data_IF_276491433587
#
_entry.id   IF_276491433587
#
_cell.length_a   1.000
_cell.length_b   1.000
_cell.length_c   1.000
_cell.angle_alpha   90.00
_cell.angle_beta   90.00
_cell.angle_gamma   90.00
#
_symmetry.space_group_name_H-M   'P 1'
#
loop_
_entity.id
_entity.type
_entity.pdbx_description
1 polymer ?
#
# COMPACT_ATOMS: atom_id res chain seq x y z
N UNK A 1 16.64 18.57 -0.61
CA UNK A 1 16.11 17.60 -1.11
C UNK A 1 14.78 17.45 -1.71
N UNK A 2 14.42 16.67 -3.15
CA UNK A 2 13.08 16.94 -3.79
C UNK A 2 12.06 16.62 -3.46
N UNK A 3 10.74 17.12 -3.29
CA UNK A 3 9.46 16.11 -2.35
C UNK A 3 9.18 14.90 -3.39
N UNK A 4 10.43 14.28 -4.18
CA UNK A 4 10.27 13.30 -4.34
C UNK A 4 11.13 12.37 -3.51
N UNK A 5 12.40 12.82 -3.47
CA UNK A 5 13.39 12.06 -3.02
C UNK A 5 12.83 11.77 -1.09
N UNK A 6 11.83 12.42 -0.50
CA UNK A 6 11.26 11.77 0.72
C UNK A 6 10.49 10.85 0.86
N UNK A 7 9.44 11.62 -0.50
CA UNK A 7 8.53 10.67 -1.00
C UNK A 7 8.96 8.64 -0.88
N UNK A 8 10.45 8.56 -1.45
CA UNK A 8 10.85 7.49 -1.87
C UNK A 8 10.95 6.63 -0.36
N UNK A 9 11.92 7.81 -0.13
CA UNK A 9 12.33 7.17 1.09
C UNK A 9 11.40 6.55 2.04
N UNK A 10 9.97 7.33 2.18
CA UNK A 10 8.98 7.31 3.00
C UNK A 10 8.04 5.98 2.53
N UNK A 11 8.03 5.93 1.01
CA UNK A 11 7.27 5.00 0.62
C UNK A 11 8.01 3.26 0.77
N UNK A 12 9.27 3.01 0.84
CA UNK A 12 10.31 2.55 1.10
C UNK A 12 10.15 2.52 2.79
N UNK A 13 10.13 3.28 3.29
CA UNK A 13 10.31 2.62 4.87
C UNK A 13 8.37 2.09 4.92
N UNK A 14 7.46 3.20 4.31
CA UNK A 14 5.99 2.01 4.64
C UNK A 14 5.92 0.24 3.90
N UNK A 15 7.17 -0.01 2.72
CA UNK A 15 7.00 -1.24 2.92
C UNK A 15 7.32 -1.82 4.26
N UNK A 16 8.66 -1.53 4.68
CA UNK A 16 8.87 -2.22 5.88
C UNK A 16 8.09 -2.52 7.22
N UNK A 17 7.16 -1.65 7.71
CA UNK A 17 6.34 -1.58 8.71
C UNK A 17 4.97 -2.55 8.17
N UNK A 18 4.16 -2.27 6.77
CA UNK A 18 3.34 -3.25 6.11
C UNK A 18 3.73 -4.32 6.37
N UNK A 19 5.21 -4.94 5.82
CA UNK A 19 5.39 -6.33 5.94
C UNK A 19 5.95 -6.89 7.86
N UNK A 20 6.46 -6.43 8.65
CA UNK A 20 5.82 -6.59 9.60
C UNK A 20 4.84 -6.10 10.40
N UNK A 21 3.94 -5.24 9.81
CA UNK A 21 2.64 -5.59 10.79
C UNK A 21 2.36 -6.92 10.00
N UNK A 22 2.49 -7.71 8.99
CA UNK A 22 2.10 -8.51 8.50
C UNK A 22 2.21 -9.58 9.09
N UNK A 23 3.44 -9.71 9.61
CA UNK A 23 4.19 -10.89 10.12
C UNK A 23 3.53 -11.04 11.56
N UNK A 24 3.29 -9.96 12.46
CA UNK A 24 2.59 -9.74 13.86
C UNK A 24 1.03 -10.27 13.78
N UNK A 25 0.21 -9.98 12.40
CA UNK A 25 -1.21 -9.94 12.60
C UNK A 25 -0.91 -11.92 12.26
N UNK A 26 -0.10 -11.92 11.30
CA UNK A 26 0.16 -13.89 11.46
C UNK A 26 0.11 -14.74 12.29
N UNK A 27 0.73 -14.00 13.23
CA UNK A 27 1.73 -14.72 14.91
C UNK A 27 0.46 -14.41 15.66
N UNK A 28 -0.04 -13.63 15.77
CA UNK A 28 -1.15 -13.38 16.84
C UNK A 28 -2.70 -13.69 16.24
N UNK A 29 -2.60 -14.49 15.24
CA UNK A 29 -3.86 -14.67 14.07
C UNK A 29 -5.38 -15.70 14.87
N UNK A 30 -4.58 -16.36 16.27
CA UNK A 30 -5.88 -16.92 17.16
C UNK A 30 -5.64 -16.37 18.04
N UNK A 31 -5.42 -15.09 18.40
CA UNK A 31 -5.60 -14.08 19.62
C UNK A 31 -6.15 -12.93 19.77
N UNK A 32 -7.52 -13.25 19.80
CA UNK A 32 -8.40 -11.52 19.56
C UNK A 32 -8.11 -10.63 19.95
N UNK A 33 -7.73 -10.17 21.21
CA UNK A 33 -7.30 -9.44 22.43
C UNK A 33 -5.78 -8.93 21.75
N UNK A 34 -5.21 -9.31 21.42
CA UNK A 34 -4.04 -8.47 20.46
C UNK A 34 -3.80 -8.47 19.09
N UNK A 35 -4.94 -9.14 18.43
CA UNK A 35 -5.14 -9.26 16.92
C UNK A 35 -5.91 -7.99 16.14
N UNK A 36 -7.08 -7.31 17.11
CA UNK A 36 -7.66 -6.38 17.04
C UNK A 36 -7.14 -5.06 17.02
N UNK A 37 -6.37 -5.03 17.97
CA UNK A 37 -5.54 -3.80 18.04
C UNK A 37 -4.42 -3.59 17.08
N UNK A 38 -4.20 -4.93 16.63
CA UNK A 38 -2.88 -4.84 15.83
C UNK A 38 -3.50 -4.50 14.22
N UNK A 39 -5.05 -5.16 14.03
CA UNK A 39 -5.38 -5.00 12.52
C UNK A 39 -5.79 -3.21 12.67
N UNK A 40 -6.30 -2.56 14.30
CA UNK A 40 -6.45 -1.10 13.32
C UNK A 40 -5.49 -0.20 13.24
N UNK A 41 -4.24 -1.27 13.92
CA UNK A 41 -2.97 -0.27 13.84
C UNK A 41 -2.31 -0.34 12.17
N UNK A 42 -2.84 -1.84 11.71
CA UNK A 42 -2.38 -2.01 10.22
C UNK A 42 -3.30 -1.36 9.13
N UNK A 43 -4.40 -1.14 9.42
CA UNK A 43 -5.24 -0.34 8.61
C UNK A 43 -4.64 1.39 8.93
N UNK A 44 -4.15 1.70 9.77
CA UNK A 44 -3.80 3.11 9.68
C UNK A 44 -2.47 3.30 8.71
N UNK A 45 -1.52 2.35 8.95
CA UNK A 45 -0.49 1.68 8.23
C UNK A 45 -1.17 1.43 6.58
N UNK A 46 -1.30 0.79 6.15
CA UNK A 46 -1.48 0.91 4.86
C UNK A 46 -2.36 2.18 4.38
N UNK A 47 -3.26 2.88 4.87
CA UNK A 47 -4.17 3.51 4.42
C UNK A 47 -3.19 4.79 4.27
N UNK A 48 -2.02 4.99 4.99
CA UNK A 48 -1.26 6.15 5.11
C UNK A 48 -0.05 5.78 3.96
N UNK A 49 -0.16 4.43 3.34
CA UNK A 49 0.75 4.39 2.47
C UNK A 49 0.11 4.36 1.18
N UNK A 50 -1.01 4.06 1.05
CA UNK A 50 -1.83 4.24 0.04
C UNK A 50 -2.09 5.38 -0.36
N UNK A 51 -2.52 6.49 0.76
CA UNK A 51 -2.79 7.81 0.64
C UNK A 51 -1.54 8.72 0.14
N UNK A 52 -0.53 7.89 0.06
CA UNK A 52 1.08 8.96 -0.67
C UNK A 52 1.61 8.82 -1.64
N UNK A 53 0.35 7.69 -2.33
CA UNK A 53 0.33 7.77 -3.53
C UNK A 53 -1.14 8.65 -4.32
N UNK A 54 -1.18 9.57 -4.61
CA UNK A 54 -1.93 10.32 -4.68
C UNK A 54 -2.20 11.14 -6.40
N UNK A 55 -3.10 11.76 -7.15
CA UNK A 55 -3.33 12.05 -7.75
C UNK A 55 -2.23 12.93 -8.26
N UNK A 56 -1.43 13.85 -7.17
CA UNK A 56 -0.81 14.90 -7.58
C UNK A 56 0.42 14.67 -7.57
N UNK A 57 0.71 13.02 -6.75
CA UNK A 57 2.21 12.97 -6.92
C UNK A 57 2.16 12.42 -8.59
N UNK A 58 1.13 11.30 -8.89
CA UNK A 58 1.17 11.03 -10.36
C UNK A 58 0.93 12.45 -11.54
N UNK A 59 0.61 13.26 -11.05
CA UNK A 59 0.37 14.55 -12.07
C UNK A 59 1.84 14.90 -12.32
N UNK A 60 2.35 15.22 -10.97
CA UNK A 60 4.42 15.61 -10.77
C UNK A 60 5.05 14.63 -11.81
N UNK A 61 5.05 12.94 -11.18
CA UNK A 61 5.49 12.12 -12.18
C UNK A 61 5.35 12.70 -13.97
N UNK A 62 4.06 12.61 -14.38
CA UNK A 62 3.98 12.57 -15.67
C UNK A 62 4.48 13.59 -16.42
N UNK A 63 4.56 15.01 -15.87
CA UNK A 63 5.14 16.03 -15.93
C UNK A 63 7.12 16.00 -16.40
N UNK A 64 6.83 15.19 -15.28
CA UNK A 64 8.77 14.76 -15.47
C UNK A 64 8.85 13.52 -16.83
N UNK A 65 8.19 12.99 -17.29
CA UNK A 65 7.95 11.92 -18.89
C UNK A 65 7.05 12.58 -19.72
N UNK A 66 6.84 13.61 -19.85
CA UNK A 66 5.94 13.73 -20.73
C UNK A 66 6.38 13.34 -22.14
N UNK A 67 7.81 13.14 -22.61
CA UNK A 67 8.22 12.74 -24.00
C UNK A 67 8.48 11.39 -23.67
N UNK A 68 8.26 10.62 -22.55
CA UNK A 68 8.56 8.93 -22.82
C UNK A 68 7.18 8.64 -22.26
N UNK A 69 6.58 8.05 -23.90
CA UNK A 69 5.03 7.28 -23.89
C UNK A 69 5.70 6.15 -22.58
N UNK A 70 6.41 5.51 -23.08
CA UNK A 70 6.60 4.40 -21.76
C UNK A 70 5.92 4.52 -20.64
N UNK A 71 6.69 5.75 -20.49
CA UNK A 71 6.98 5.91 -18.81
C UNK A 71 5.39 6.58 -18.37
N UNK A 72 5.04 7.24 -19.16
CA UNK A 72 3.56 7.18 -19.28
C UNK A 72 2.90 6.34 -19.24
N UNK A 73 2.39 5.43 -19.81
CA UNK A 73 1.76 4.27 -19.84
C UNK A 73 1.80 3.16 -18.42
N UNK A 74 3.36 3.50 -17.76
CA UNK A 74 3.68 3.13 -16.82
C UNK A 74 2.65 3.50 -15.42
N UNK A 75 3.05 5.04 -15.95
CA UNK A 75 2.00 5.56 -14.44
C UNK A 75 0.82 4.85 -14.50
N UNK A 76 0.05 4.86 -16.24
CA UNK A 76 -1.11 4.57 -16.24
C UNK A 76 -1.75 4.04 -15.27
N UNK A 77 -0.31 2.46 -15.48
CA UNK A 77 -0.82 1.26 -14.68
C UNK A 77 -0.73 1.10 -13.68
N UNK A 78 0.27 2.09 -13.04
CA UNK A 78 0.52 2.06 -11.31
C UNK A 78 -0.75 2.91 -11.12
N UNK A 79 -1.40 3.47 -11.41
CA UNK A 79 -2.42 4.70 -10.72
C UNK A 79 -3.79 3.46 -10.94
N UNK A 80 -3.75 2.55 -11.70
CA UNK A 80 -5.16 1.90 -12.08
C UNK A 80 -5.07 0.60 -10.40
N UNK A 81 -3.67 0.37 -10.56
CA UNK A 81 -3.69 -0.94 -9.28
C UNK A 81 -3.91 -0.44 -8.53
N UNK A 82 -3.47 0.66 -8.22
CA UNK A 82 -3.42 1.57 -7.14
C UNK A 82 -5.13 1.85 -6.68
N UNK A 83 -5.92 2.08 -7.58
CA UNK A 83 -7.02 2.08 -6.99
C UNK A 83 -8.04 0.78 -6.64
N UNK A 84 -7.77 0.17 -7.71
CA UNK A 84 -7.60 -1.44 -7.15
C UNK A 84 -7.48 -2.09 -5.75
N UNK A 85 -5.99 -1.77 -5.31
CA UNK A 85 -5.80 -1.80 -4.13
C UNK A 85 -6.58 -1.42 -2.65
N UNK A 86 -6.37 0.17 -3.38
CA UNK A 86 -7.46 0.64 -2.20
C UNK A 86 -8.30 0.17 -1.97
N UNK A 87 -9.28 -0.13 -3.38
CA UNK A 87 -10.85 -0.87 -2.82
C UNK A 87 -10.37 -1.96 -2.09
N UNK A 88 -9.52 -2.75 -2.34
CA UNK A 88 -9.34 -4.58 -1.87
C UNK A 88 -9.21 -4.00 -0.17
N UNK A 89 -8.43 -2.89 -0.14
CA UNK A 89 -7.67 -2.08 1.44
C UNK A 89 -9.25 -1.79 2.22
N UNK A 90 -9.66 -0.98 1.47
CA UNK A 90 -11.06 -0.54 2.27
C UNK A 90 -12.21 -2.01 2.77
N UNK A 91 -12.47 -2.98 1.81
CA UNK A 91 -13.06 -4.11 1.59
C UNK A 91 -12.82 -4.94 3.11
N UNK A 92 -11.45 -4.91 3.13
CA UNK A 92 -10.67 -5.98 4.05
C UNK A 92 -11.28 -5.31 5.42
N UNK A 93 -10.68 -3.84 5.50
CA UNK A 93 -10.50 -3.62 6.61
C UNK A 93 -12.51 -2.50 7.29
N UNK A 94 -13.28 -3.12 6.57
CA UNK A 94 -14.39 -2.47 6.40
C UNK A 94 -15.21 -3.83 7.09
N UNK A 95 -14.75 -5.14 7.02
CA UNK A 95 -15.08 -6.26 7.63
C UNK A 95 -14.15 -6.99 8.80
N UNK A 96 -13.38 -6.40 8.78
CA UNK A 96 -12.30 -6.75 9.65
C UNK A 96 -11.38 -5.19 10.76
N UNK A 97 -11.93 -4.64 10.41
CA UNK A 97 -11.30 -3.26 11.13
C UNK A 97 -11.30 -3.00 12.68
N UNK A 98 -11.55 -1.92 13.24
CA UNK A 98 -12.26 -1.57 14.16
C UNK A 98 -13.46 -1.68 14.49
N UNK A 99 -14.24 -0.87 12.81
CA UNK A 99 -15.63 -1.10 13.07
C UNK A 99 -16.29 -1.99 12.65
N UNK A 100 -15.97 -3.10 12.67
CA UNK A 100 -16.63 -4.26 11.68
C UNK A 100 -17.83 -4.59 12.49
N UNK A 101 -19.13 -4.70 11.89
CA UNK A 101 -20.06 -4.90 12.34
C UNK A 101 -20.69 -6.19 13.27
N UNK A 102 -19.38 -7.13 13.06
CA UNK A 102 -19.61 -8.69 13.28
C UNK A 102 -20.19 -9.09 14.77
N UNK A 103 -20.72 -9.71 15.25
CA UNK A 103 -21.13 -9.97 16.39
C UNK A 103 -20.34 -10.59 16.88
N UNK A 104 -19.46 -11.73 16.26
CA UNK A 104 -18.05 -12.47 16.93
C UNK A 104 -17.28 -12.03 15.71
N UNK A 105 -16.12 -10.95 16.09
CA UNK A 105 -14.61 -10.98 15.23
C UNK A 105 -14.05 -11.78 15.02
N UNK A 106 -13.41 -12.91 14.26
CA UNK A 106 -12.63 -13.73 13.64
C UNK A 106 -12.24 -13.14 12.29
N UNK A 107 -10.73 -13.24 12.20
CA UNK A 107 -9.70 -12.99 10.81
C UNK A 107 -9.60 -14.24 10.28
N UNK A 108 -10.42 -14.75 9.07
CA UNK A 108 -9.93 -15.91 8.66
C UNK A 108 -8.78 -16.14 8.28
N UNK A 109 -7.76 -17.06 8.48
CA UNK A 109 -6.29 -16.89 8.08
C UNK A 109 -6.15 -16.74 6.33
N UNK A 110 -7.53 -17.65 5.46
CA UNK A 110 -7.45 -17.50 3.98
C UNK A 110 -7.59 -16.00 3.38
N UNK A 111 -8.65 -15.19 4.14
CA UNK A 111 -8.80 -13.60 4.05
C UNK A 111 -7.67 -13.14 4.17
N UNK A 112 -6.95 -12.67 5.49
CA UNK A 112 -5.66 -12.64 5.68
C UNK A 112 -5.02 -12.91 4.53
N UNK A 113 -4.53 -14.06 4.51
CA UNK A 113 -3.45 -14.65 3.33
C UNK A 113 -3.72 -14.32 1.42
N UNK A 114 -5.08 -13.77 1.27
CA UNK A 114 -5.74 -13.17 0.01
C UNK A 114 -4.95 -11.48 -0.03
N UNK A 115 -5.25 -11.32 1.23
CA UNK A 115 -4.95 -9.30 1.12
C UNK A 115 -3.49 -9.59 1.53
N UNK A 116 -2.79 -10.27 1.74
CA UNK A 116 -1.34 -10.09 1.90
C UNK A 116 -0.77 -10.24 0.79
N UNK A 117 -1.05 -11.52 -0.30
CA UNK A 117 -0.95 -11.35 -1.52
C UNK A 117 -0.88 -10.34 -2.32
N UNK A 118 -2.16 -9.84 -2.32
CA UNK A 118 -2.23 -8.44 -2.78
C UNK A 118 -1.90 -7.32 -2.61
N UNK A 119 -1.43 -7.05 -1.90
CA UNK A 119 -0.33 -6.04 -0.81
C UNK A 119 0.96 -6.47 -1.56
N UNK A 120 0.99 -7.53 -1.33
CA UNK A 120 3.19 -7.96 -1.60
C UNK A 120 2.83 -7.74 -3.28
N UNK A 121 2.28 -8.18 -3.74
CA UNK A 121 2.13 -7.90 -5.32
C UNK A 121 1.92 -6.48 -5.82
N UNK A 122 1.52 -5.45 -5.00
CA UNK A 122 1.86 -4.37 -4.97
C UNK A 122 3.31 -3.19 -4.53
N UNK A 123 3.56 -4.17 -3.28
CA UNK A 123 4.93 -3.82 -2.88
C UNK A 123 6.22 -4.07 -4.01
N UNK A 124 5.72 -5.01 -5.02
CA UNK A 124 6.78 -5.31 -6.35
C UNK A 124 6.53 -4.58 -6.98
N UNK A 125 5.15 -3.98 -7.01
CA UNK A 125 5.41 -3.40 -8.89
C UNK A 125 5.76 -2.26 -8.62
N UNK A 126 5.37 -1.46 -6.71
CA UNK A 126 6.21 -0.02 -6.95
C UNK A 126 7.55 -0.50 -6.56
N UNK A 127 8.25 -1.33 -6.41
CA UNK A 127 9.85 -1.56 -6.20
C UNK A 127 10.27 -1.79 -7.96
N UNK A 128 9.28 -2.31 -8.73
CA UNK A 128 9.62 -2.75 -10.12
C UNK A 128 9.72 -2.02 -11.06
N UNK A 129 8.73 -0.54 -10.62
CA UNK A 129 8.19 0.11 -11.48
C UNK A 129 8.53 1.15 -11.41
N UNK A 130 7.60 2.19 -9.87
CA UNK A 130 7.29 3.13 -9.65
C UNK A 130 8.66 3.68 -8.95
N UNK A 131 9.54 3.17 -8.29
CA UNK A 131 11.15 3.42 -7.75
C UNK A 131 11.83 3.66 -8.57
N UNK A 132 12.21 2.85 -9.86
CA UNK A 132 12.64 3.64 -10.55
C UNK A 132 12.60 4.83 -11.21
N UNK A 133 11.19 5.16 -11.48
CA UNK A 133 10.86 6.33 -11.95
C UNK A 133 10.80 7.45 -10.87
N UNK A 134 10.41 7.27 -9.65
CA UNK A 134 11.19 8.17 -8.58
C UNK A 134 12.61 8.85 -8.52
N UNK A 135 13.48 7.58 -8.68
CA UNK A 135 15.00 8.06 -8.39
C UNK A 135 15.34 8.64 -10.10
N UNK A 136 14.74 8.20 -11.30
CA UNK A 136 14.80 8.82 -12.42
C UNK A 136 14.40 10.83 -12.60
N UNK A 137 13.19 10.40 -12.28
CA UNK A 137 12.57 11.95 -11.71
C UNK A 137 13.24 13.09 -10.74
N UNK A 138 13.95 12.46 -9.72
CA UNK A 138 14.90 12.80 -8.70
C UNK A 138 16.53 13.51 -9.31
N UNK A 139 16.85 13.13 -10.14
CA UNK A 139 17.95 13.04 -11.26
C UNK A 139 17.94 14.33 -11.88
N UNK A 140 16.47 14.69 -12.28
CA UNK A 140 16.13 15.55 -13.04
C UNK A 140 15.81 16.35 -12.84
#
# INVERSE_FOLDING_TARGET
MSGLEELLKTLKFGHQVILQTFNRVRVNIRTTDILKPTIQQFQEIVLIHLAKQNDEMFEKLNACFQEDRQQIKMLEFLSVDLKDIKVKALTFFDRYGPDARQAVWRLPPQELSGFEKDMMARIKSEEEYLFPLLEQAVER
#
